data_IF_769060966840
#
_entry.id   IF_769060966840
#
_cell.length_a   1.000
_cell.length_b   1.000
_cell.length_c   1.000
_cell.angle_alpha   90.00
_cell.angle_beta   90.00
_cell.angle_gamma   90.00
#
_symmetry.space_group_name_H-M   'P 1'
#
loop_
_entity.id
_entity.type
_entity.pdbx_description
1 polymer ?
#
# COMPACT_ATOMS: atom_id res chain seq x y z
N UNK A 1 15.56 30.66 -20.69
CA UNK A 1 14.39 29.57 -20.90
C UNK A 1 13.80 29.65 -19.06
N UNK A 2 12.24 30.16 -18.61
CA UNK A 2 12.05 29.48 -17.48
C UNK A 2 11.95 27.96 -17.55
N UNK A 3 11.87 27.37 -16.15
CA UNK A 3 11.07 26.23 -15.79
C UNK A 3 9.59 25.63 -16.31
N UNK A 4 9.43 24.56 -16.12
CA UNK A 4 7.58 24.13 -16.22
C UNK A 4 7.60 23.58 -15.32
N UNK A 5 6.13 23.62 -15.11
CA UNK A 5 5.58 23.52 -13.72
C UNK A 5 5.21 22.02 -13.53
N UNK A 6 4.88 21.34 -12.63
CA UNK A 6 4.76 20.01 -12.39
C UNK A 6 3.29 19.25 -11.63
N UNK A 7 2.27 19.18 -12.18
CA UNK A 7 1.23 18.90 -11.73
C UNK A 7 1.33 17.22 -11.44
N UNK A 8 0.77 16.60 -10.37
CA UNK A 8 0.68 15.96 -9.90
C UNK A 8 -0.79 15.06 -9.44
N UNK A 9 -0.81 13.93 -9.22
CA UNK A 9 -2.21 13.45 -9.42
C UNK A 9 -2.28 13.53 -7.88
N UNK A 10 -1.34 13.99 -6.41
CA UNK A 10 -1.79 14.01 -5.33
C UNK A 10 -2.59 14.43 -4.71
N UNK A 11 -3.96 14.65 -3.89
CA UNK A 11 -4.63 15.11 -3.26
C UNK A 11 -3.83 15.15 -1.91
N UNK A 12 -3.43 16.61 -1.27
CA UNK A 12 -2.83 16.98 0.04
C UNK A 12 -3.94 16.75 0.74
N UNK A 13 -5.29 16.59 1.06
CA UNK A 13 -5.82 16.60 1.84
C UNK A 13 -5.89 14.59 2.17
N UNK A 14 -5.69 13.82 0.94
CA UNK A 14 -5.82 12.46 1.47
C UNK A 14 -4.40 12.16 1.89
N UNK A 15 -3.40 12.95 1.20
CA UNK A 15 -1.80 12.69 1.91
C UNK A 15 -1.73 12.72 2.90
N UNK A 16 -2.23 14.28 3.57
CA UNK A 16 -1.94 14.16 4.96
C UNK A 16 -2.87 13.60 5.94
N UNK A 17 -4.13 12.99 5.08
CA UNK A 17 -4.76 11.61 6.11
C UNK A 17 -3.64 10.54 5.89
N UNK A 18 -3.38 10.44 5.04
CA UNK A 18 -2.91 8.97 4.86
C UNK A 18 -1.19 9.21 5.44
N UNK A 19 -0.81 9.58 5.33
CA UNK A 19 0.44 10.09 6.70
C UNK A 19 0.45 10.35 7.98
N UNK A 20 -0.57 11.19 8.66
CA UNK A 20 -1.42 10.84 9.92
C UNK A 20 -1.46 9.58 10.17
N UNK A 21 -2.51 8.66 9.39
CA UNK A 21 -2.28 7.30 9.76
C UNK A 21 -1.45 6.69 10.03
N UNK A 22 -0.59 6.92 9.19
CA UNK A 22 0.01 5.88 8.78
C UNK A 22 1.55 6.17 10.30
N UNK A 23 1.71 7.22 10.39
CA UNK A 23 2.52 8.03 11.68
C UNK A 23 2.13 7.24 13.34
N UNK A 24 0.65 7.46 13.13
CA UNK A 24 0.41 7.19 14.60
C UNK A 24 0.13 5.29 14.44
N UNK A 25 0.11 4.94 13.67
CA UNK A 25 0.33 2.82 13.26
C UNK A 25 1.62 2.60 14.03
N UNK A 26 2.43 3.15 13.21
CA UNK A 26 3.93 2.99 13.42
C UNK A 26 4.68 3.22 14.98
N UNK A 27 4.09 4.51 15.55
CA UNK A 27 4.53 5.15 16.21
C UNK A 27 3.70 3.72 17.63
N UNK A 28 2.69 3.44 17.36
CA UNK A 28 1.70 2.23 18.15
C UNK A 28 2.25 1.03 18.21
N UNK A 29 2.89 0.48 17.10
CA UNK A 29 3.67 -0.63 16.49
C UNK A 29 4.68 -0.18 17.00
N UNK A 30 5.61 0.65 17.26
CA UNK A 30 7.72 0.62 17.42
C UNK A 30 8.19 0.31 15.78
N UNK A 31 7.51 0.14 14.63
CA UNK A 31 7.88 -0.88 13.37
C UNK A 31 9.01 0.10 13.09
N UNK A 32 9.97 -0.49 12.34
CA UNK A 32 11.03 0.00 11.76
C UNK A 32 10.74 1.08 10.67
N UNK A 33 9.74 0.26 10.13
CA UNK A 33 8.88 1.57 8.60
C UNK A 33 7.71 0.93 8.23
N UNK A 34 6.76 2.06 7.40
CA UNK A 34 5.86 1.50 6.47
C UNK A 34 5.72 2.43 5.48
N UNK A 35 4.12 2.35 4.53
CA UNK A 35 4.08 2.89 3.73
C UNK A 35 2.89 2.92 3.86
N UNK A 36 1.46 3.39 3.09
CA UNK A 36 0.52 3.49 2.69
C UNK A 36 0.61 3.96 1.15
N UNK A 37 -0.61 3.32 0.32
CA UNK A 37 -1.12 4.12 -1.46
C UNK A 37 -2.39 4.43 -1.23
N UNK A 38 -2.90 5.17 -1.79
CA UNK A 38 -4.37 5.25 -2.00
C UNK A 38 -4.30 5.96 -3.53
N UNK A 39 -4.87 4.97 -4.17
CA UNK A 39 -5.20 4.65 -5.59
C UNK A 39 -6.50 4.74 -6.41
N UNK A 40 -7.12 5.48 -6.84
CA UNK A 40 -8.07 6.03 -7.94
C UNK A 40 -8.59 4.91 -8.54
N UNK A 41 -9.81 3.73 -7.93
CA UNK A 41 -9.66 2.46 -8.80
C UNK A 41 -9.71 2.58 -10.52
N UNK A 42 -10.38 3.70 -11.12
CA UNK A 42 -10.47 3.93 -12.28
C UNK A 42 -9.93 4.13 -13.12
N UNK A 43 -8.93 5.05 -12.76
CA UNK A 43 -7.87 5.65 -13.19
C UNK A 43 -6.77 5.00 -13.11
N UNK A 44 -6.01 4.66 -11.85
CA UNK A 44 -5.25 4.30 -11.20
C UNK A 44 -4.52 5.13 -10.75
N UNK A 45 -4.73 6.63 -10.82
CA UNK A 45 -4.14 7.72 -10.11
C UNK A 45 -3.78 7.35 -8.72
N UNK A 46 -2.27 8.19 -8.42
CA UNK A 46 -2.16 7.57 -7.03
C UNK A 46 -2.51 9.00 -6.03
N UNK A 47 -3.56 9.20 -5.41
CA UNK A 47 -4.17 10.46 -4.56
C UNK A 47 -3.43 9.95 -3.59
N UNK A 48 -2.40 9.35 -2.99
CA UNK A 48 -1.60 9.87 -2.02
C UNK A 48 -1.18 8.41 -1.70
N UNK A 49 0.14 8.97 -1.40
CA UNK A 49 1.47 7.55 -1.00
C UNK A 49 2.65 8.35 0.00
N UNK A 50 2.74 7.79 0.87
CA UNK A 50 3.70 7.98 2.22
C UNK A 50 4.34 7.18 2.73
N UNK A 51 5.39 7.38 3.31
CA UNK A 51 6.66 6.29 3.48
C UNK A 51 7.32 7.17 4.44
N UNK A 52 7.27 6.33 6.02
CA UNK A 52 7.98 6.32 7.39
C UNK A 52 8.78 5.28 7.57
N UNK A 53 10.16 5.86 8.00
CA UNK A 53 11.19 5.04 8.34
C UNK A 53 11.27 5.71 10.35
N UNK A 54 11.97 4.43 11.14
CA UNK A 54 11.94 4.86 12.51
C UNK A 54 13.43 5.56 12.44
N UNK A 55 13.82 6.38 12.89
CA UNK A 55 14.95 7.12 13.01
C UNK A 55 15.33 6.47 14.11
N UNK A 56 16.95 6.26 14.55
CA UNK A 56 17.80 6.10 16.06
C UNK A 56 17.22 6.55 17.27
N UNK A 57 16.82 8.13 16.97
CA UNK A 57 16.26 8.76 17.93
C UNK A 57 14.50 8.46 18.05
N UNK A 58 14.37 7.32 17.63
CA UNK A 58 13.14 7.20 17.95
C UNK A 58 12.06 7.83 16.67
N UNK A 59 12.32 8.85 16.30
CA UNK A 59 11.65 9.62 15.35
C UNK A 59 11.16 9.21 14.15
N UNK A 60 9.98 9.32 13.31
CA UNK A 60 9.89 8.89 12.14
C UNK A 60 9.90 9.60 11.42
N UNK A 61 10.34 9.85 9.78
CA UNK A 61 10.71 10.47 8.57
C UNK A 61 10.69 9.67 7.29
N UNK A 62 10.78 10.80 6.29
CA UNK A 62 10.18 10.36 5.26
C UNK A 62 11.83 10.27 4.51
N UNK A 63 12.47 8.81 4.55
CA UNK A 63 13.99 8.76 3.50
C UNK A 63 14.01 8.05 2.57
N UNK A 64 12.90 7.26 2.02
CA UNK A 64 12.83 6.50 1.57
C UNK A 64 11.57 5.91 0.27
N UNK A 65 11.14 5.96 -0.45
CA UNK A 65 10.25 5.35 -1.01
C UNK A 65 10.17 4.03 -1.19
N UNK A 66 9.48 3.55 -0.49
CA UNK A 66 9.46 1.91 -0.19
C UNK A 66 8.05 1.31 -0.44
N UNK A 67 7.18 2.23 -0.92
CA UNK A 67 5.82 2.03 -2.37
C UNK A 67 6.30 1.34 -3.72
N UNK A 68 7.64 2.63 -4.12
CA UNK A 68 8.20 1.86 -5.20
C UNK A 68 8.79 0.70 -5.07
N UNK A 69 9.98 1.17 -4.73
CA UNK A 69 11.26 0.38 -4.67
C UNK A 69 11.72 -0.68 -3.01
N UNK A 70 10.59 -0.86 -1.92
CA UNK A 70 10.65 -1.59 -0.84
C UNK A 70 10.54 -2.66 -1.91
N UNK A 71 11.52 -3.66 -1.28
CA UNK A 71 11.07 -5.21 -1.44
C UNK A 71 10.43 -6.06 -0.05
N UNK A 72 9.21 -6.41 -0.10
CA UNK A 72 9.02 -7.13 0.58
C UNK A 72 7.84 -8.22 0.08
N UNK A 73 7.90 -9.61 0.55
CA UNK A 73 6.95 -10.73 0.45
C UNK A 73 5.70 -10.34 0.80
N UNK A 74 4.95 -10.23 -0.21
CA UNK A 74 3.45 -9.78 -0.18
C UNK A 74 2.35 -10.92 0.41
N UNK A 75 2.91 -12.29 1.05
CA UNK A 75 2.21 -12.62 2.05
C UNK A 75 1.20 -13.42 1.46
N UNK A 76 -0.43 -13.50 2.66
CA UNK A 76 -1.37 -13.64 2.26
C UNK A 76 -2.01 -13.28 1.19
N UNK A 77 -1.56 -11.61 1.19
CA UNK A 77 -1.87 -10.33 0.05
C UNK A 77 -2.18 -11.11 -1.33
N UNK A 78 -1.13 -11.92 -1.46
CA UNK A 78 -0.95 -12.73 -3.11
C UNK A 78 -2.56 -13.43 -3.36
N UNK A 79 -3.02 -14.19 -2.25
CA UNK A 79 -3.89 -15.01 -2.13
C UNK A 79 -5.08 -14.35 -3.55
N UNK A 80 -5.40 -12.86 -3.49
CA UNK A 80 -6.66 -12.52 -4.11
C UNK A 80 -5.80 -12.73 -5.59
N UNK A 81 -4.78 -13.03 -6.60
CA UNK A 81 -4.46 -13.25 -7.64
C UNK A 81 -4.48 -14.84 -8.19
N UNK A 82 -3.94 -15.85 -7.00
CA UNK A 82 -4.34 -17.12 -7.25
C UNK A 82 -5.89 -17.33 -6.86
N UNK A 83 -6.75 -16.39 -6.16
CA UNK A 83 -8.20 -16.92 -6.51
C UNK A 83 -8.97 -15.90 -7.35
N UNK A 84 -8.37 -15.13 -8.35
CA UNK A 84 -8.77 -14.79 -9.71
C UNK A 84 -8.55 -15.94 -10.70
N UNK A 85 -7.46 -16.61 -10.72
CA UNK A 85 -6.91 -17.12 -11.69
C UNK A 85 -7.52 -18.65 -11.48
N UNK A 86 -8.00 -19.31 -9.81
CA UNK A 86 -8.93 -20.04 -9.77
C UNK A 86 -10.72 -20.54 -10.40
N UNK A 87 -11.38 -19.25 -10.56
CA UNK A 87 -12.32 -18.91 -10.47
C UNK A 87 -12.49 -18.63 -12.22
N UNK A 88 -11.17 -18.09 -12.92
CA UNK A 88 -11.39 -18.18 -14.17
C UNK A 88 -11.50 -19.41 -14.92
N UNK A 89 -10.61 -20.22 -14.15
CA UNK A 89 -10.21 -21.99 -15.09
C UNK A 89 -11.01 -22.66 -14.52
N UNK A 90 -12.00 -22.29 -13.92
CA UNK A 90 -12.70 -23.69 -13.03
C UNK A 90 -14.29 -22.67 -13.35
N UNK A 91 -15.45 -23.77 -12.99
CA UNK A 91 -16.38 -23.84 -12.69
C UNK A 91 -16.94 -23.22 -11.35
N UNK A 92 -15.67 -23.33 -10.42
CA UNK A 92 -16.39 -23.29 -9.13
C UNK A 92 -16.73 -21.78 -8.45
N UNK A 93 -17.88 -21.55 -8.11
CA UNK A 93 -18.65 -20.60 -7.50
C UNK A 93 -18.05 -20.20 -5.79
N UNK A 94 -18.51 -19.13 -5.52
CA UNK A 94 -17.76 -17.85 -4.29
C UNK A 94 -18.41 -18.90 -3.08
N UNK A 95 -19.51 -19.94 -3.56
CA UNK A 95 -20.22 -20.40 -1.99
C UNK A 95 -19.55 -21.55 -2.40
N UNK A 96 -19.44 -22.20 -3.22
CA UNK A 96 -18.72 -23.97 -3.29
C UNK A 96 -18.15 -23.89 -1.73
N UNK A 97 -18.17 -25.56 -1.36
CA UNK A 97 -17.39 -25.48 -0.35
C UNK A 97 -15.84 -26.59 -0.77
N UNK A 98 -14.75 -26.23 -0.51
CA UNK A 98 -13.20 -27.43 -0.60
C UNK A 98 -13.10 -27.64 0.76
N UNK A 99 -12.78 -29.22 0.86
CA UNK A 99 -11.84 -29.77 1.56
C UNK A 99 -10.53 -29.42 1.42
N UNK A 100 -9.95 -28.77 2.82
CA UNK A 100 -8.85 -28.10 3.26
C UNK A 100 -7.46 -29.78 3.79
N UNK A 101 -8.75 -30.42 4.24
CA UNK A 101 -7.71 -31.54 5.10
C UNK A 101 -8.28 -31.37 6.58
N UNK A 102 -7.49 -31.97 6.91
CA UNK A 102 -6.95 -32.17 8.68
C UNK A 102 -6.24 -31.82 9.26
#
# INVERSE_FOLDING_TARGET
QHGWDIETTLDINLQDVAESALLKHLDIHEADYGCVVVMEVQTGEIKAISNLTRGDDGKYREVYNYAVQGVTEAGSTFKLASMIALFEETRLKLNDTIDTGK
#
